data_IF_774198567478
#
_entry.id   IF_774198567478
#
_cell.length_a   1.000
_cell.length_b   1.000
_cell.length_c   1.000
_cell.angle_alpha   90.00
_cell.angle_beta   90.00
_cell.angle_gamma   90.00
#
_symmetry.space_group_name_H-M   'P 1'
#
loop_
_entity.id
_entity.type
_entity.pdbx_description
1 polymer ?
#
# COMPACT_ATOMS: atom_id res chain seq x y z
N UNK A 1 -23.54 -30.85 11.11
CA UNK A 1 -24.24 -31.16 9.45
C UNK A 1 -24.70 -29.56 9.53
N UNK A 2 -24.67 -28.32 8.81
CA UNK A 2 -25.82 -27.49 9.47
C UNK A 2 -25.73 -27.27 7.32
N UNK A 3 -27.26 -27.57 7.16
CA UNK A 3 -27.64 -27.32 5.79
C UNK A 3 -28.32 -26.13 5.79
N UNK A 4 -26.90 -25.80 5.27
CA UNK A 4 -27.02 -23.80 4.66
C UNK A 4 -27.86 -23.67 3.46
N UNK A 5 -28.94 -23.38 3.05
CA UNK A 5 -29.55 -23.53 1.93
C UNK A 5 -28.56 -23.19 0.69
N UNK A 6 -28.98 -23.95 0.01
CA UNK A 6 -28.32 -23.55 -1.29
C UNK A 6 -27.92 -22.12 -1.98
N UNK A 7 -27.21 -21.46 -2.01
CA UNK A 7 -27.32 -19.61 -2.65
C UNK A 7 -28.33 -19.65 -3.62
N UNK A 8 -29.24 -19.10 -3.98
CA UNK A 8 -29.98 -18.67 -5.00
C UNK A 8 -30.24 -17.51 -5.91
N UNK A 9 -28.77 -17.12 -5.97
CA UNK A 9 -28.82 -15.40 -6.48
C UNK A 9 -27.34 -15.28 -6.14
N UNK A 10 -26.79 -14.85 -7.08
CA UNK A 10 -25.15 -14.29 -6.80
C UNK A 10 -24.75 -13.58 -5.55
N UNK A 11 -25.64 -12.75 -5.34
CA UNK A 11 -25.73 -12.10 -3.84
C UNK A 11 -25.86 -12.57 -2.86
N UNK A 12 -26.67 -13.84 -2.61
CA UNK A 12 -26.98 -14.78 -1.67
C UNK A 12 -25.22 -15.62 -1.67
N UNK A 13 -24.26 -16.02 -2.44
CA UNK A 13 -23.04 -16.81 -2.95
C UNK A 13 -22.07 -15.99 -2.45
N UNK A 14 -22.02 -14.59 -2.60
CA UNK A 14 -20.92 -13.43 -2.30
C UNK A 14 -21.24 -13.29 -0.71
N UNK A 15 -22.44 -13.58 -0.22
CA UNK A 15 -22.45 -13.37 1.36
C UNK A 15 -22.19 -14.10 2.25
N UNK A 16 -22.49 -15.75 1.36
CA UNK A 16 -22.27 -16.40 2.24
C UNK A 16 -20.51 -16.90 2.11
N UNK A 17 -19.66 -16.75 0.48
CA UNK A 17 -18.45 -16.64 0.64
C UNK A 17 -17.93 -15.53 1.46
N UNK A 18 -18.67 -14.22 1.64
CA UNK A 18 -17.71 -13.52 2.60
C UNK A 18 -17.79 -14.08 3.90
N UNK A 19 -18.89 -14.23 4.51
CA UNK A 19 -18.96 -14.78 6.27
C UNK A 19 -17.74 -16.40 5.87
N UNK A 20 -17.94 -16.55 4.99
CA UNK A 20 -16.44 -17.85 4.82
C UNK A 20 -15.35 -17.11 5.47
N UNK A 21 -14.99 -16.15 5.06
CA UNK A 21 -13.75 -15.14 5.01
C UNK A 21 -13.39 -14.80 5.38
N UNK A 22 -14.30 -14.64 6.56
CA UNK A 22 -14.54 -13.81 8.15
C UNK A 22 -13.27 -13.91 8.73
N UNK A 23 -12.34 -12.92 9.07
CA UNK A 23 -11.38 -13.00 10.02
C UNK A 23 -10.15 -12.62 9.14
N UNK A 24 -9.58 -13.06 7.51
CA UNK A 24 -9.12 -13.57 6.30
C UNK A 24 -8.18 -11.81 6.33
N UNK A 25 -7.08 -12.06 5.70
CA UNK A 25 -6.42 -10.48 5.19
C UNK A 25 -7.79 -9.81 4.19
N UNK A 26 -8.34 -8.46 4.95
CA UNK A 26 -9.11 -7.87 4.04
C UNK A 26 -9.03 -7.72 2.05
N UNK A 27 -7.52 -7.63 1.75
CA UNK A 27 -6.63 -7.71 0.40
C UNK A 27 -7.40 -9.20 -0.09
N UNK A 28 -6.94 -10.27 0.18
CA UNK A 28 -8.12 -11.64 -0.06
C UNK A 28 -9.58 -11.86 0.16
N UNK A 29 -10.05 -10.99 0.83
CA UNK A 29 -11.84 -10.76 0.53
C UNK A 29 -11.81 -10.34 -0.21
N UNK A 30 -11.25 -8.87 -0.66
CA UNK A 30 -11.57 -8.45 -1.78
C UNK A 30 -11.51 -9.29 -3.01
N UNK A 31 -9.97 -9.56 -3.05
CA UNK A 31 -9.82 -10.33 -4.38
C UNK A 31 -10.74 -11.53 -4.76
N UNK A 32 -11.15 -12.52 -3.96
CA UNK A 32 -11.31 -13.89 -3.77
C UNK A 32 -13.45 -12.96 -4.21
N UNK A 33 -13.55 -11.97 -3.90
CA UNK A 33 -14.69 -11.49 -3.97
C UNK A 33 -14.94 -10.99 -5.36
N UNK A 34 -14.09 -10.39 -5.88
CA UNK A 34 -14.58 -9.86 -7.24
C UNK A 34 -13.87 -10.82 -8.20
N UNK A 35 -13.13 -12.21 -8.32
CA UNK A 35 -12.75 -13.12 -9.20
C UNK A 35 -14.41 -14.00 -9.39
N UNK A 36 -14.74 -14.74 -7.87
CA UNK A 36 -16.31 -15.09 -8.17
C UNK A 36 -17.10 -14.71 -8.72
N UNK A 37 -17.23 -13.51 -8.33
CA UNK A 37 -18.40 -12.52 -9.10
C UNK A 37 -17.99 -12.73 -10.58
N UNK A 38 -17.35 -12.13 -10.77
CA UNK A 38 -16.71 -12.44 -12.44
C UNK A 38 -16.95 -13.91 -13.14
N UNK A 39 -16.41 -14.36 -12.18
CA UNK A 39 -16.76 -16.11 -12.95
C UNK A 39 -18.19 -15.99 -12.91
N UNK A 40 -19.56 -16.12 -11.81
CA UNK A 40 -20.75 -16.30 -11.91
C UNK A 40 -21.26 -15.58 -12.65
N UNK A 41 -21.01 -14.13 -12.97
CA UNK A 41 -21.91 -13.34 -14.17
C UNK A 41 -21.54 -14.14 -15.31
N UNK A 42 -20.44 -14.45 -15.62
CA UNK A 42 -20.00 -14.98 -17.02
C UNK A 42 -20.91 -15.95 -17.15
N UNK A 43 -20.98 -16.55 -16.08
CA UNK A 43 -21.63 -18.40 -16.56
C UNK A 43 -23.35 -17.93 -16.60
N UNK A 44 -23.59 -16.81 -15.94
CA UNK A 44 -24.96 -16.79 -15.91
C UNK A 44 -25.15 -16.31 -17.22
N UNK A 45 -24.79 -15.29 -17.71
CA UNK A 45 -24.37 -14.53 -19.39
C UNK A 45 -24.30 -15.78 -20.11
N UNK A 46 -23.35 -16.97 -20.45
CA UNK A 46 -23.35 -18.08 -21.15
C UNK A 46 -24.61 -18.72 -21.40
N UNK A 47 -25.44 -18.87 -20.01
CA UNK A 47 -26.97 -19.39 -20.16
C UNK A 47 -28.09 -18.74 -20.32
N UNK A 48 -28.06 -17.98 -21.26
CA UNK A 48 -29.34 -17.10 -20.97
C UNK A 48 -31.31 -17.69 -20.81
N UNK A 49 -31.25 -19.23 -20.95
CA UNK A 49 -31.94 -19.95 -21.35
C UNK A 49 -32.48 -20.47 -19.81
N UNK A 50 -31.83 -20.35 -19.35
CA UNK A 50 -32.51 -20.48 -17.85
C UNK A 50 -32.20 -19.88 -16.39
N UNK A 51 -33.48 -19.99 -15.48
CA UNK A 51 -33.79 -19.68 -14.39
C UNK A 51 -32.07 -18.94 -13.60
N UNK A 52 -32.17 -18.03 -13.07
CA UNK A 52 -30.91 -18.04 -12.64
C UNK A 52 -30.43 -18.79 -11.25
N UNK A 53 -31.29 -19.04 -10.59
CA UNK A 53 -31.53 -19.99 -9.52
C UNK A 53 -31.26 -21.50 -9.80
N UNK A 54 -31.50 -22.18 -10.89
CA UNK A 54 -30.95 -23.44 -11.51
C UNK A 54 -29.55 -23.46 -11.88
N UNK A 55 -28.93 -22.60 -12.53
CA UNK A 55 -28.01 -21.63 -13.07
C UNK A 55 -26.62 -21.99 -11.93
N UNK A 56 -27.16 -21.09 -10.85
CA UNK A 56 -26.65 -21.12 -9.42
C UNK A 56 -25.69 -22.47 -8.77
N UNK A 57 -27.55 -23.17 -9.02
CA UNK A 57 -27.58 -24.51 -8.46
C UNK A 57 -26.30 -25.56 -8.64
N UNK A 58 -25.89 -25.25 -10.53
CA UNK A 58 -25.48 -25.86 -11.37
C UNK A 58 -23.89 -25.81 -11.33
N UNK A 59 -23.56 -24.21 -10.92
CA UNK A 59 -22.64 -23.40 -10.85
C UNK A 59 -21.63 -23.87 -9.72
N UNK A 60 -22.75 -24.10 -8.46
CA UNK A 60 -22.36 -24.85 -6.65
C UNK A 60 -21.51 -25.79 -7.25
N UNK A 61 -22.25 -26.67 -7.92
CA UNK A 61 -21.97 -28.28 -8.33
C UNK A 61 -20.70 -28.14 -9.25
N UNK A 62 -20.26 -27.24 -9.62
CA UNK A 62 -18.85 -27.05 -10.52
C UNK A 62 -17.89 -26.08 -10.37
N UNK A 63 -18.54 -25.45 -9.44
CA UNK A 63 -17.45 -23.90 -9.17
C UNK A 63 -17.13 -24.19 -7.46
N UNK A 64 -18.01 -25.07 -7.05
CA UNK A 64 -17.77 -25.37 -5.48
C UNK A 64 -18.65 -24.90 -4.22
N UNK A 65 -19.36 -24.87 -3.35
CA UNK A 65 -20.06 -24.27 -2.70
C UNK A 65 -19.08 -22.96 -1.83
N UNK A 66 -19.57 -22.43 -1.54
CA UNK A 66 -18.94 -20.98 -1.02
C UNK A 66 -17.96 -21.08 0.49
N UNK A 67 -18.06 -22.60 1.01
CA UNK A 67 -17.01 -22.58 2.00
C UNK A 67 -15.96 -23.32 1.73
N UNK A 68 -16.47 -24.28 0.31
CA UNK A 68 -14.91 -24.86 -0.37
C UNK A 68 -14.39 -23.99 -1.13
N UNK A 69 -14.69 -23.02 -1.43
CA UNK A 69 -14.05 -22.15 -2.49
C UNK A 69 -13.61 -21.24 -1.52
N UNK A 70 -13.90 -20.81 -0.57
CA UNK A 70 -13.08 -20.09 0.76
C UNK A 70 -12.12 -20.57 1.21
N UNK A 71 -12.34 -21.94 1.49
CA UNK A 71 -10.57 -22.73 1.69
C UNK A 71 -9.32 -22.90 0.64
N UNK A 72 -10.22 -22.90 -1.02
CA UNK A 72 -9.27 -23.17 -1.78
C UNK A 72 -8.25 -21.54 -1.75
N UNK A 73 -8.74 -20.98 -1.53
CA UNK A 73 -8.55 -19.29 -1.69
C UNK A 73 -7.54 -19.25 -0.42
N UNK A 74 -7.83 -19.48 1.11
CA UNK A 74 -6.89 -19.81 1.91
C UNK A 74 -5.36 -20.82 1.41
N UNK A 75 -5.68 -21.74 1.18
CA UNK A 75 -5.13 -22.71 0.69
C UNK A 75 -3.81 -22.31 -0.41
N UNK A 76 -4.28 -21.50 -1.68
CA UNK A 76 -3.76 -20.94 -2.60
C UNK A 76 -3.04 -19.79 -1.94
N UNK A 77 -3.73 -18.73 -1.20
CA UNK A 77 -3.00 -18.12 -0.75
C UNK A 77 -1.89 -18.03 0.40
N UNK A 78 -2.00 -18.92 1.12
CA UNK A 78 -0.81 -19.66 1.76
C UNK A 78 0.10 -20.36 1.21
N UNK A 79 0.25 -21.45 -0.38
CA UNK A 79 1.28 -21.81 -0.92
C UNK A 79 1.62 -20.66 -1.46
N UNK A 80 1.67 -19.52 -2.19
CA UNK A 80 1.41 -18.27 -3.11
C UNK A 80 2.46 -17.73 -1.75
N UNK A 81 2.30 -17.34 -0.39
CA UNK A 81 3.04 -16.65 0.77
C UNK A 81 4.28 -17.65 0.74
N UNK A 82 4.49 -18.91 1.19
CA UNK A 82 5.30 -19.67 0.58
C UNK A 82 6.16 -19.78 -0.30
N UNK A 83 5.75 -19.71 -1.46
CA UNK A 83 6.50 -19.53 -2.75
C UNK A 83 7.09 -18.31 -2.86
N UNK A 84 6.79 -17.22 -2.32
CA UNK A 84 6.89 -15.86 -2.53
C UNK A 84 7.94 -15.43 -1.46
N UNK A 85 7.83 -16.46 -0.13
CA UNK A 85 8.19 -16.17 0.96
C UNK A 85 10.21 -16.18 0.59
N UNK A 86 10.88 -14.92 1.06
CA UNK A 86 12.30 -15.00 1.15
C UNK A 86 13.06 -16.08 1.36
N UNK A 87 14.05 -16.96 0.67
CA UNK A 87 14.36 -17.93 1.50
C UNK A 87 15.43 -17.34 2.59
N UNK A 88 15.24 -18.45 3.83
CA UNK A 88 15.31 -18.09 4.99
C UNK A 88 16.89 -17.70 5.41
N UNK A 89 16.80 -16.45 5.70
CA UNK A 89 18.35 -15.37 6.10
C UNK A 89 19.20 -16.09 7.09
N UNK A 90 20.38 -16.44 7.18
CA UNK A 90 21.05 -16.72 8.52
C UNK A 90 21.03 -15.67 9.14
N UNK A 91 20.14 -15.21 10.20
CA UNK A 91 19.92 -14.16 11.17
C UNK A 91 21.11 -14.42 11.89
N UNK A 92 21.78 -12.79 11.71
CA UNK A 92 22.81 -12.13 12.26
C UNK A 92 22.77 -12.70 13.56
N UNK A 93 24.09 -13.05 14.12
CA UNK A 93 24.20 -13.54 15.46
C UNK A 93 24.78 -12.39 16.14
N UNK A 94 24.16 -11.83 17.06
CA UNK A 94 24.69 -10.89 18.40
C UNK A 94 23.77 -9.22 17.86
N UNK A 95 23.73 -8.50 18.60
CA UNK A 95 23.08 -7.59 19.07
C UNK A 95 23.86 -6.73 17.43
N UNK A 96 25.14 -6.39 17.67
CA UNK A 96 25.89 -5.53 16.40
C UNK A 96 25.76 -5.98 14.81
N UNK A 97 25.57 -7.52 15.10
CA UNK A 97 25.05 -8.28 13.98
C UNK A 97 23.77 -7.87 13.71
N UNK A 98 22.58 -7.69 14.18
CA UNK A 98 21.29 -7.12 13.75
C UNK A 98 21.10 -5.90 13.88
N UNK A 99 22.25 -4.95 14.10
CA UNK A 99 22.51 -3.45 13.99
C UNK A 99 22.67 -3.18 12.54
N UNK A 100 23.85 -3.99 12.15
CA UNK A 100 23.95 -3.81 10.71
C UNK A 100 23.19 -4.55 9.67
N UNK A 101 22.95 -5.97 10.17
CA UNK A 101 21.84 -6.32 9.20
C UNK A 101 20.75 -5.39 8.54
N UNK A 102 20.60 -4.01 8.63
CA UNK A 102 19.78 -3.51 7.69
C UNK A 102 20.21 -2.68 6.24
N UNK A 103 21.37 -2.81 5.82
CA UNK A 103 22.34 -2.27 5.34
C UNK A 103 22.06 -3.74 4.12
N UNK A 104 22.11 -4.97 4.33
CA UNK A 104 21.86 -6.16 3.56
C UNK A 104 20.34 -6.19 3.42
N UNK A 105 19.54 -5.46 4.19
CA UNK A 105 18.06 -5.90 3.68
C UNK A 105 17.27 -5.36 2.42
N UNK A 106 17.40 -5.41 1.01
CA UNK A 106 16.61 -4.87 -0.02
C UNK A 106 15.44 -4.07 0.72
N UNK A 107 14.61 -4.52 1.67
CA UNK A 107 13.47 -3.87 1.85
C UNK A 107 13.42 -2.52 2.47
N UNK A 108 14.64 -2.20 3.13
CA UNK A 108 15.65 -0.71 3.64
C UNK A 108 15.43 -0.08 2.47
N UNK A 109 16.09 -0.43 1.48
CA UNK A 109 16.83 0.53 0.38
C UNK A 109 15.29 0.59 -0.35
N UNK A 110 14.25 -0.22 -0.67
CA UNK A 110 13.12 0.29 -1.67
C UNK A 110 11.99 1.25 -0.50
N UNK A 111 12.22 0.79 0.79
CA UNK A 111 11.35 1.95 1.48
C UNK A 111 12.08 3.01 1.51
N UNK A 112 13.50 2.98 1.32
CA UNK A 112 13.83 4.80 1.25
C UNK A 112 13.69 5.31 0.06
N UNK A 113 13.64 3.87 -0.84
CA UNK A 113 13.24 4.59 -2.13
C UNK A 113 11.70 5.19 -2.32
N UNK A 114 10.95 4.51 -1.61
CA UNK A 114 9.28 5.34 -0.99
C UNK A 114 9.52 6.45 -0.40
N UNK A 115 10.34 6.83 0.55
CA UNK A 115 9.98 8.05 1.49
C UNK A 115 10.52 9.14 0.28
N UNK A 116 11.58 8.93 -0.88
CA UNK A 116 12.09 9.85 -1.41
C UNK A 116 11.39 9.94 -2.76
N UNK A 117 10.70 9.36 -2.87
CA UNK A 117 9.07 9.24 -4.04
C UNK A 117 7.83 9.86 -3.31
N UNK A 118 7.90 9.67 -2.21
CA UNK A 118 6.44 10.26 -1.64
C UNK A 118 6.47 11.62 -1.12
N UNK A 119 7.32 12.43 -1.55
CA UNK A 119 6.95 14.21 -1.67
C UNK A 119 6.67 14.13 -2.96
N UNK A 120 7.02 13.72 -4.18
CA UNK A 120 6.96 14.09 -5.80
C UNK A 120 5.25 13.42 -5.71
N UNK A 121 4.64 12.11 -5.06
CA UNK A 121 4.07 11.69 -5.27
C UNK A 121 2.80 11.92 -4.27
N UNK A 122 2.95 12.75 -3.17
CA UNK A 122 2.09 13.48 -2.33
C UNK A 122 1.84 14.89 -3.02
N UNK A 123 2.63 15.06 -3.10
CA UNK A 123 2.21 16.98 -3.98
C UNK A 123 0.99 16.42 -5.41
N UNK A 124 1.51 15.60 -6.19
CA UNK A 124 0.97 15.46 -7.09
C UNK A 124 -0.64 14.62 -6.50
N UNK A 125 -0.95 13.50 -5.69
CA UNK A 125 -2.42 13.36 -4.89
C UNK A 125 -2.94 14.46 -4.36
N UNK A 126 -1.86 15.34 -3.74
CA UNK A 126 -2.95 16.36 -3.25
C UNK A 126 -3.54 17.45 -4.17
N UNK A 127 -2.11 18.03 -4.86
CA UNK A 127 -2.72 18.84 -5.70
C UNK A 127 -4.07 18.54 -6.62
N UNK A 128 -3.97 17.16 -6.87
CA UNK A 128 -5.34 16.36 -7.85
C UNK A 128 -6.69 16.29 -7.22
N UNK A 129 -6.04 15.97 -5.18
CA UNK A 129 -7.80 15.95 -4.73
C UNK A 129 -8.42 17.39 -4.20
N UNK A 130 -7.47 18.12 -4.11
CA UNK A 130 -7.76 19.52 -3.71
C UNK A 130 -8.71 20.28 -5.15
N UNK A 131 -7.84 20.14 -6.10
CA UNK A 131 -8.29 20.18 -6.83
C UNK A 131 -9.62 19.95 -7.62
N UNK A 132 -9.55 18.81 -7.65
CA UNK A 132 -10.84 17.94 -7.81
C UNK A 132 -11.86 18.23 -7.47
N UNK A 133 -11.72 18.57 -5.90
CA UNK A 133 -12.96 18.57 -5.18
C UNK A 133 -13.23 20.06 -5.35
N UNK A 134 -12.33 20.90 -5.42
CA UNK A 134 -12.84 22.31 -5.44
C UNK A 134 -13.82 22.20 -6.81
N UNK A 135 -13.06 21.99 -8.12
CA UNK A 135 -13.99 22.00 -9.15
C UNK A 135 -15.30 21.16 -8.82
N UNK A 136 -15.49 20.41 -8.27
CA UNK A 136 -16.33 19.38 -8.23
C UNK A 136 -17.53 20.44 -7.28
N UNK A 137 -17.01 21.27 -5.99
CA UNK A 137 -18.03 22.02 -5.71
C UNK A 137 -18.05 23.30 -6.63
N UNK A 138 -17.58 23.77 -7.19
CA UNK A 138 -17.84 24.99 -7.94
C UNK A 138 -18.63 24.91 -8.99
N UNK A 139 -18.40 23.31 -9.81
CA UNK A 139 -19.20 23.20 -10.59
C UNK A 139 -20.39 22.57 -10.26
N UNK A 140 -20.58 22.19 -8.92
CA UNK A 140 -22.19 21.59 -8.34
C UNK A 140 -22.95 22.51 -8.44
N UNK A 141 -23.05 23.56 -8.87
CA UNK A 141 -23.99 24.96 -8.69
C UNK A 141 -24.69 25.14 -10.51
N UNK A 142 -23.30 24.40 -11.30
CA UNK A 142 -24.38 23.81 -12.87
C UNK A 142 -24.30 22.51 -12.32
N UNK A 143 -25.39 22.04 -13.47
CA UNK A 143 -25.87 20.77 -13.44
C UNK A 143 -24.80 19.51 -13.97
N UNK A 144 -23.56 20.71 -14.77
CA UNK A 144 -22.47 19.55 -14.87
C UNK A 144 -21.71 19.05 -13.81
N UNK A 145 -21.41 19.47 -12.51
CA UNK A 145 -21.01 19.07 -11.30
C UNK A 145 -21.13 17.74 -10.89
N UNK A 146 -22.25 17.01 -11.24
CA UNK A 146 -22.54 15.78 -10.77
C UNK A 146 -21.60 14.61 -11.73
N UNK A 147 -21.72 14.79 -13.31
CA UNK A 147 -20.99 14.19 -14.02
C UNK A 147 -19.69 14.37 -13.77
N UNK A 148 -18.80 15.68 -13.51
CA UNK A 148 -17.66 15.91 -13.36
C UNK A 148 -17.43 15.31 -11.84
N UNK A 149 -18.20 15.65 -10.64
CA UNK A 149 -17.51 14.82 -9.42
C UNK A 149 -17.29 13.23 -10.06
N UNK A 150 -18.30 12.50 -10.25
CA UNK A 150 -18.05 11.00 -10.66
C UNK A 150 -16.84 10.44 -11.62
N UNK A 151 -16.39 11.22 -12.44
CA UNK A 151 -15.47 11.05 -13.14
C UNK A 151 -13.86 11.30 -12.40
N UNK A 152 -14.28 12.30 -11.14
CA UNK A 152 -13.07 12.58 -10.09
C UNK A 152 -13.30 11.50 -9.39
N UNK A 153 -13.84 11.05 -8.61
CA UNK A 153 -13.83 10.10 -7.94
C UNK A 153 -13.64 8.90 -8.54
N UNK A 154 -14.02 8.35 -9.97
CA UNK A 154 -13.39 7.76 -10.73
C UNK A 154 -12.15 7.36 -11.04
N UNK A 155 -11.46 8.54 -11.16
CA UNK A 155 -9.71 8.93 -10.90
C UNK A 155 -9.12 8.90 -9.69
N UNK A 156 -10.16 8.77 -9.18
CA UNK A 156 -8.89 8.87 -7.78
C UNK A 156 -9.23 7.58 -7.06
N UNK A 157 -9.77 6.41 -7.86
CA UNK A 157 -10.00 4.91 -7.36
C UNK A 157 -8.92 4.54 -8.69
N UNK A 158 -8.71 4.73 -9.70
CA UNK A 158 -7.21 4.72 -10.70
C UNK A 158 -6.39 5.13 -9.75
N UNK A 159 -6.17 5.67 -9.45
CA UNK A 159 -4.99 6.44 -8.56
C UNK A 159 -4.39 5.62 -7.46
N UNK A 160 -5.96 5.10 -6.42
CA UNK A 160 -5.09 4.83 -5.46
C UNK A 160 -4.79 2.86 -5.32
N UNK A 161 -5.27 2.69 -7.19
CA UNK A 161 -4.71 1.07 -7.51
C UNK A 161 -2.87 0.90 -7.50
N UNK A 162 -2.29 2.11 -8.30
CA UNK A 162 -1.30 2.83 -8.47
C UNK A 162 -0.69 2.76 -7.10
N UNK A 163 -1.13 3.68 -6.64
CA UNK A 163 -0.32 3.60 -5.12
C UNK A 163 -0.32 2.73 -3.94
N UNK A 164 -1.19 1.46 -4.43
CA UNK A 164 -1.19 -0.01 -3.71
C UNK A 164 -0.13 -0.66 -4.35
N UNK A 165 -0.67 -0.42 -5.79
CA UNK A 165 1.21 -1.30 -6.01
C UNK A 165 2.24 -0.63 -6.03
N UNK A 166 2.80 0.90 -5.85
CA UNK A 166 3.88 1.34 -5.24
C UNK A 166 4.29 0.86 -3.45
N UNK A 167 3.02 0.44 -3.17
CA UNK A 167 3.26 0.27 -1.32
C UNK A 167 3.26 -1.37 -1.43
N UNK A 168 2.66 -1.98 -2.43
CA UNK A 168 2.93 -3.59 -2.76
C UNK A 168 4.24 -3.74 -2.88
N UNK A 169 5.15 -3.18 -3.81
CA UNK A 169 6.03 -3.21 -4.23
C UNK A 169 7.36 -2.80 -4.00
N UNK A 170 7.48 -2.04 -3.25
CA UNK A 170 8.39 -1.17 -2.49
C UNK A 170 8.31 -1.21 -1.11
N UNK A 171 7.36 -1.24 -0.26
CA UNK A 171 7.30 -1.75 0.76
C UNK A 171 6.74 -3.35 1.57
N UNK A 172 6.07 -4.13 0.20
CA UNK A 172 5.83 -5.48 0.61
C UNK A 172 4.63 -5.61 0.98
N UNK A 173 3.82 -4.93 1.35
CA UNK A 173 2.36 -5.05 2.18
C UNK A 173 1.47 -5.66 1.14
N UNK A 174 0.88 -6.60 1.84
CA UNK A 174 -0.12 -7.22 0.82
C UNK A 174 -1.23 -6.02 0.26
N UNK A 175 -1.33 -5.73 -0.58
CA UNK A 175 -2.63 -5.02 -1.16
C UNK A 175 -3.52 -5.76 -2.24
N UNK A 176 -5.05 -5.22 -2.31
CA UNK A 176 -5.42 -6.07 -3.01
C UNK A 176 -5.88 -5.43 -4.72
N UNK A 177 -5.43 -6.27 -5.39
CA UNK A 177 -5.17 -6.33 -6.99
C UNK A 177 -6.26 -5.94 -8.23
N UNK A 178 -7.39 -6.31 -7.89
CA UNK A 178 -8.59 -6.10 -8.16
C UNK A 178 -9.23 -4.77 -7.56
N UNK A 179 -9.59 -4.16 -8.32
CA UNK A 179 -10.65 -3.44 -7.89
C UNK A 179 -11.96 -3.96 -7.54
N UNK A 180 -13.04 -2.58 -7.25
CA UNK A 180 -14.39 -3.62 -6.63
C UNK A 180 -15.27 -3.72 -7.83
N UNK A 181 -16.19 -4.92 -7.84
CA UNK A 181 -16.80 -4.95 -9.10
C UNK A 181 -17.92 -3.82 -9.10
N UNK A 182 -18.34 -3.15 -9.96
CA UNK A 182 -19.06 -2.18 -10.71
C UNK A 182 -20.19 -2.73 -10.49
N UNK A 183 -21.34 -2.39 -9.29
CA UNK A 183 -22.83 -3.31 -9.27
C UNK A 183 -23.62 -2.70 -10.46
N UNK A 184 -24.14 -3.73 -11.45
CA UNK A 184 -24.78 -4.00 -12.86
C UNK A 184 -26.20 -4.00 -12.42
N UNK A 185 -26.80 -3.05 -13.22
CA UNK A 185 -28.55 -3.20 -13.30
C UNK A 185 -29.15 -2.54 -11.91
N UNK A 186 -27.81 -1.71 -11.57
CA UNK A 186 -28.79 -0.38 -10.43
C UNK A 186 -29.02 0.23 -11.46
N UNK A 187 -30.08 1.66 -10.73
CA UNK A 187 -30.24 2.45 -11.76
C UNK A 187 -29.44 3.76 -11.24
N UNK A 188 -28.97 4.67 -12.29
CA UNK A 188 -27.77 5.62 -12.43
C UNK A 188 -27.83 6.44 -11.08
N UNK A 189 -28.85 7.02 -10.61
CA UNK A 189 -28.96 7.96 -9.37
C UNK A 189 -29.03 6.74 -8.33
N UNK A 190 -29.26 5.57 -8.08
CA UNK A 190 -28.45 4.80 -6.80
C UNK A 190 -27.46 4.53 -6.54
N UNK A 191 -26.64 4.50 -8.14
CA UNK A 191 -25.20 3.94 -8.53
C UNK A 191 -24.38 5.78 -7.59
N UNK A 192 -24.98 6.44 -8.08
CA UNK A 192 -24.43 8.38 -7.37
C UNK A 192 -24.69 8.11 -6.13
N UNK A 193 -25.25 7.60 -5.43
CA UNK A 193 -26.03 7.35 -3.80
C UNK A 193 -25.07 6.79 -3.39
N UNK A 194 -24.91 5.17 -4.05
CA UNK A 194 -24.05 4.60 -3.38
C UNK A 194 -22.65 5.24 -3.38
N UNK A 195 -22.10 5.58 -4.51
CA UNK A 195 -20.66 6.13 -4.24
C UNK A 195 -20.58 7.31 -3.82
N UNK A 196 -21.68 7.87 -2.93
CA UNK A 196 -21.31 9.65 -2.45
C UNK A 196 -21.59 8.93 -1.36
N UNK A 197 -22.41 7.82 -0.48
CA UNK A 197 -22.25 7.38 0.80
C UNK A 197 -20.75 6.11 0.98
N UNK A 198 -20.09 5.54 0.29
CA UNK A 198 -19.38 4.82 0.40
C UNK A 198 -18.47 5.83 1.21
N UNK A 199 -18.08 5.37 2.24
CA UNK A 199 -16.53 5.41 3.11
C UNK A 199 -15.65 5.38 2.50
N UNK A 200 -15.56 4.41 1.12
CA UNK A 200 -14.02 4.34 0.78
C UNK A 200 -13.29 5.06 -0.31
N UNK A 201 -14.85 6.28 -0.79
CA UNK A 201 -14.50 7.75 -1.35
C UNK A 201 -13.64 8.27 -0.74
N UNK A 202 -14.35 8.62 1.17
CA UNK A 202 -13.84 9.75 1.46
C UNK A 202 -12.57 9.34 2.09
N UNK A 203 -12.31 7.72 2.34
CA UNK A 203 -11.05 7.54 3.34
C UNK A 203 -9.81 7.69 2.47
N UNK A 204 -10.07 7.71 0.94
CA UNK A 204 -9.56 7.52 -0.34
C UNK A 204 -8.32 9.06 -0.64
N UNK A 205 -9.86 10.18 -0.72
CA UNK A 205 -9.09 11.50 -0.72
C UNK A 205 -8.92 11.52 0.39
N UNK A 206 -9.36 11.21 1.84
CA UNK A 206 -8.71 11.72 2.77
C UNK A 206 -6.65 10.94 2.99
N UNK A 207 -6.71 9.99 2.71
CA UNK A 207 -5.44 9.21 2.21
C UNK A 207 -4.41 10.37 1.25
N UNK A 208 -5.06 10.87 0.44
CA UNK A 208 -4.44 11.44 -0.73
C UNK A 208 -3.95 13.28 -0.03
N UNK A 209 -5.44 13.79 0.50
CA UNK A 209 -4.78 14.87 1.43
C UNK A 209 -3.47 14.78 1.88
N UNK A 210 -3.39 13.52 3.12
CA UNK A 210 -2.25 13.18 4.07
C UNK A 210 -1.04 12.77 3.12
N UNK A 211 -1.41 12.74 2.15
CA UNK A 211 0.26 12.09 1.19
C UNK A 211 1.01 13.55 0.93
N UNK A 212 0.47 14.63 1.22
CA UNK A 212 1.73 15.75 1.26
C UNK A 212 2.39 15.92 2.64
N UNK A 213 1.73 16.05 3.71
CA UNK A 213 2.46 16.14 4.93
C UNK A 213 3.01 14.81 5.41
N UNK A 214 2.77 13.96 4.75
CA UNK A 214 3.97 12.84 5.67
C UNK A 214 4.73 12.87 4.30
N UNK A 215 4.72 12.91 2.95
CA UNK A 215 5.28 13.10 2.03
C UNK A 215 6.48 14.20 2.59
N UNK A 216 6.11 15.52 2.79
CA UNK A 216 7.15 16.26 3.59
C UNK A 216 8.31 15.47 4.93
N UNK A 217 7.27 15.09 5.66
CA UNK A 217 8.14 14.58 6.50
C UNK A 217 8.82 13.38 6.58
N UNK A 218 8.71 12.45 5.72
CA UNK A 218 9.43 10.96 4.70
C UNK A 218 10.63 11.80 4.29
N UNK A 219 10.25 12.94 3.31
CA UNK A 219 10.91 13.25 2.62
C UNK A 219 12.31 13.63 3.10
N UNK A 220 11.84 14.51 4.11
CA UNK A 220 13.00 15.88 5.15
C UNK A 220 13.92 14.42 5.89
N UNK A 221 12.98 14.14 6.53
CA UNK A 221 13.75 12.78 7.78
C UNK A 221 14.93 11.69 7.22
N UNK A 222 14.47 11.29 5.61
CA UNK A 222 15.54 10.60 4.42
C UNK A 222 16.92 11.28 4.41
N UNK A 223 16.55 12.73 3.66
CA UNK A 223 17.36 13.53 3.00
C UNK A 223 18.30 13.70 4.01
N UNK A 224 17.83 14.67 5.38
CA UNK A 224 18.20 15.30 6.41
C UNK A 224 19.42 14.08 7.64
N UNK A 225 18.40 13.24 7.76
CA UNK A 225 19.44 12.06 8.28
C UNK A 225 20.25 11.21 7.78
N UNK A 226 20.58 11.40 6.00
CA UNK A 226 21.69 10.73 5.26
C UNK A 226 22.87 11.54 5.12
N UNK A 227 21.92 12.87 4.65
CA UNK A 227 22.88 14.26 4.75
C UNK A 227 23.95 14.68 6.47
N UNK A 228 23.27 14.24 7.05
CA UNK A 228 24.17 14.57 8.33
C UNK A 228 24.94 13.60 8.22
N UNK A 229 24.69 12.44 8.22
CA UNK A 229 25.03 11.03 8.86
C UNK A 229 26.57 10.85 7.92
N UNK A 230 25.89 11.03 6.45
CA UNK A 230 27.65 11.06 5.31
C UNK A 230 28.01 12.20 5.89
N UNK A 231 27.59 13.74 6.16
CA UNK A 231 28.30 14.43 6.16
C UNK A 231 29.41 14.53 7.66
N UNK A 232 28.99 13.92 8.56
CA UNK A 232 30.21 13.36 9.94
C UNK A 232 30.85 12.45 9.17
N UNK A 233 30.22 10.93 8.53
CA UNK A 233 31.80 10.39 8.04
C UNK A 233 32.57 10.99 6.72
N UNK A 234 32.15 11.64 6.19
CA UNK A 234 33.01 12.09 5.14
C UNK A 234 33.79 13.32 5.48
N UNK A 235 33.75 13.98 6.61
CA UNK A 235 34.24 15.33 7.20
C UNK A 235 35.22 14.57 7.81
N UNK A 236 34.86 13.36 8.75
CA UNK A 236 35.71 13.04 9.90
C UNK A 236 36.81 11.78 8.55
N UNK A 237 36.36 11.48 7.97
CA UNK A 237 37.48 10.58 6.97
C UNK A 237 38.84 11.79 6.44
N UNK A 238 37.94 12.90 5.44
CA UNK A 238 39.27 13.81 4.76
C UNK A 238 39.77 14.14 6.27
N UNK A 239 39.44 14.70 7.42
CA UNK A 239 39.84 15.35 8.06
C UNK A 239 41.24 14.29 8.54
N UNK A 240 40.99 13.34 8.67
CA UNK A 240 41.88 11.78 9.06
C UNK A 240 42.81 11.85 8.33
N UNK A 241 42.59 12.05 6.93
CA UNK A 241 43.71 12.05 5.65
C UNK A 241 44.34 13.35 5.23
N UNK A 242 43.70 14.52 6.14
CA UNK A 242 44.23 15.62 5.83
C UNK A 242 45.85 15.27 6.78
N UNK A 243 45.89 15.26 8.00
CA UNK A 243 46.54 15.13 8.94
C UNK A 243 47.88 14.01 8.52
N UNK A 244 47.43 12.78 7.72
CA UNK A 244 48.36 11.95 6.95
C UNK A 244 49.17 12.52 5.78
N UNK A 245 48.82 13.29 5.34
CA UNK A 245 49.63 14.39 4.10
C UNK A 245 48.98 13.84 2.71
N UNK A 246 48.05 12.83 2.89
CA UNK A 246 47.12 12.14 1.58
C UNK A 246 46.08 12.98 0.88
N UNK A 247 46.27 14.07 1.38
CA UNK A 247 45.16 15.10 0.90
C UNK A 247 45.37 16.23 1.34
N UNK A 248 45.57 16.72 0.29
CA UNK A 248 46.17 18.56 0.23
C UNK A 248 44.78 18.86 -0.30
N UNK A 249 43.75 20.03 0.70
CA UNK A 249 42.91 20.98 -0.02
C UNK A 249 43.51 22.39 0.08
N UNK A 250 43.78 23.42 -0.90
CA UNK A 250 44.32 24.28 -1.02
C UNK A 250 43.79 25.62 -0.63
N UNK A 251 44.44 26.85 -0.38
CA UNK A 251 44.13 27.92 0.56
C UNK A 251 42.69 28.36 1.03
N UNK A 252 41.72 27.57 1.41
CA UNK A 252 40.70 27.23 2.43
C UNK A 252 41.36 26.50 4.05
N UNK A 253 41.09 27.78 4.95
CA UNK A 253 41.71 27.04 6.17
C UNK A 253 40.27 26.24 6.50
N UNK A 254 40.36 25.20 5.92
CA UNK A 254 39.33 24.36 7.31
C UNK A 254 39.78 24.32 8.51
N UNK A 255 39.12 24.71 9.62
CA UNK A 255 39.23 24.43 11.04
C UNK A 255 38.67 22.86 11.47
N UNK A 256 39.12 21.83 11.67
CA UNK A 256 38.78 20.68 11.49
C UNK A 256 39.14 20.42 13.64
N UNK A 257 37.90 19.85 13.77
CA UNK A 257 37.90 19.38 15.20
C UNK A 257 39.52 19.13 15.68
N UNK A 258 39.90 19.05 16.56
CA UNK A 258 40.92 18.02 17.18
C UNK A 258 40.81 16.59 16.52
N UNK A 259 42.20 16.17 16.10
CA UNK A 259 42.11 15.14 15.95
C UNK A 259 42.02 14.10 16.70
N UNK A 260 41.78 14.43 18.03
CA UNK A 260 41.15 13.15 18.65
C UNK A 260 40.33 12.77 18.51
N UNK A 261 38.97 13.97 18.35
CA UNK A 261 37.61 13.75 18.17
C UNK A 261 37.14 13.20 16.86
N UNK A 262 38.21 13.41 15.87
CA UNK A 262 37.67 13.19 14.32
C UNK A 262 37.32 11.33 14.48
N UNK A 263 37.98 10.81 14.72
CA UNK A 263 37.37 9.14 15.06
C UNK A 263 35.83 8.90 15.90
N UNK A 264 36.08 9.78 16.81
CA UNK A 264 34.38 9.58 17.56
C UNK A 264 33.46 10.30 17.01
N UNK A 265 34.07 11.29 16.01
CA UNK A 265 32.65 12.06 14.83
C UNK A 265 31.96 10.63 13.83
N UNK A 266 33.19 9.98 13.44
CA UNK A 266 33.45 8.58 12.31
C UNK A 266 32.75 7.77 13.40
N UNK A 267 32.40 7.48 14.08
CA UNK A 267 31.61 6.72 14.87
C UNK A 267 30.09 6.93 14.68
N UNK A 268 30.00 8.39 15.31
CA UNK A 268 28.81 8.90 15.66
C UNK A 268 27.95 9.00 14.20
N UNK A 269 28.73 9.42 12.51
CA UNK A 269 28.32 9.50 11.81
C UNK A 269 27.88 7.92 11.46
N UNK A 270 28.67 7.22 11.28
CA UNK A 270 28.06 5.89 11.18
C UNK A 270 26.96 5.48 11.97
N UNK A 271 26.69 5.48 13.49
CA UNK A 271 25.91 5.00 13.93
C UNK A 271 24.35 5.93 13.68
N UNK A 272 24.48 6.72 13.83
CA UNK A 272 23.75 7.80 13.20
C UNK A 272 22.85 7.33 11.77
N UNK A 273 23.73 7.37 10.69
CA UNK A 273 23.57 6.14 9.28
C UNK A 273 22.62 5.39 9.60
N UNK A 274 22.87 4.49 10.64
CA UNK A 274 22.82 2.81 10.76
C UNK A 274 21.06 3.41 11.45
N UNK A 275 21.24 3.98 12.31
CA UNK A 275 19.69 4.56 13.24
C UNK A 275 18.76 5.10 11.86
N UNK A 276 18.99 6.05 11.65
CA UNK A 276 18.28 6.48 9.83
C UNK A 276 17.97 5.35 9.59
N UNK A 277 18.84 4.58 8.94
CA UNK A 277 18.39 3.16 7.96
C UNK A 277 16.97 2.33 9.07
N UNK A 278 17.55 2.05 10.09
CA UNK A 278 16.22 1.32 11.15
C UNK A 278 15.02 2.44 11.32
N UNK A 279 15.26 3.66 11.09
CA UNK A 279 13.84 4.46 10.99
C UNK A 279 12.99 4.44 9.84
N UNK A 280 14.08 4.57 8.71
CA UNK A 280 13.44 4.68 7.46
C UNK A 280 12.47 3.05 7.29
N UNK A 281 12.96 1.88 7.94
CA UNK A 281 12.59 0.23 7.34
C UNK A 281 11.27 0.51 8.39
N UNK A 282 11.31 1.32 9.89
CA UNK A 282 10.16 1.13 10.32
C UNK A 282 8.93 2.15 9.82
N UNK A 283 9.40 3.17 9.30
CA UNK A 283 8.51 4.23 8.45
C UNK A 283 7.96 3.71 7.44
N UNK A 284 8.58 3.02 6.76
CA UNK A 284 8.19 1.78 5.51
C UNK A 284 6.48 1.00 5.98
N UNK A 285 6.91 0.25 6.93
CA UNK A 285 6.26 -0.62 7.21
C UNK A 285 4.84 0.30 7.89
N UNK A 286 4.81 1.04 9.21
CA UNK A 286 3.97 2.25 9.35
C UNK A 286 3.41 2.88 7.80
N UNK A 287 3.73 2.89 7.26
CA UNK A 287 3.32 3.89 5.96
C UNK A 287 2.46 2.59 5.51
N UNK A 288 3.26 1.18 4.93
CA UNK A 288 2.38 0.23 4.28
C UNK A 288 0.87 -0.28 5.04
N UNK A 289 0.78 -0.32 6.40
CA UNK A 289 -0.15 -0.25 7.50
C UNK A 289 -1.05 0.61 7.14
N UNK A 290 -0.86 1.78 7.10
CA UNK A 290 -1.51 3.09 6.92
C UNK A 290 -2.32 3.24 5.66
N UNK A 291 -1.74 2.53 4.40
CA UNK A 291 -2.21 2.77 2.84
C UNK A 291 -3.40 1.34 2.96
N UNK A 292 -2.97 0.39 3.87
CA UNK A 292 -4.18 -0.90 3.81
C UNK A 292 -4.90 -0.44 4.82
N UNK A 293 -5.16 0.46 5.85
CA UNK A 293 -6.50 0.85 6.28
C UNK A 293 -7.27 1.52 6.02
N UNK A 294 -6.65 2.82 5.13
CA UNK A 294 -7.26 3.81 4.46
C UNK A 294 -7.75 3.28 2.93
N UNK A 295 -7.02 2.58 2.20
CA UNK A 295 -7.26 2.13 0.24
C UNK A 295 -8.22 0.73 0.30
N UNK A 296 -8.28 -0.25 1.30
CA UNK A 296 -8.55 -1.45 1.39
C UNK A 296 -10.05 -0.99 1.61
N UNK A 297 -11.10 -1.70 1.34
CA UNK A 297 -12.10 -1.82 1.80
C UNK A 297 -12.60 -2.72 2.82
N UNK A 298 -12.69 -2.47 4.29
CA UNK A 298 -13.01 -2.96 5.79
C UNK A 298 -14.52 -3.17 5.73
N UNK A 299 -15.03 -3.72 5.21
CA UNK A 299 -16.49 -3.95 5.56
C UNK A 299 -16.78 -5.46 6.67
N UNK A 300 -16.85 -4.41 7.72
CA UNK A 300 -16.63 -5.27 9.37
C UNK A 300 -17.81 -4.64 9.90
N UNK A 301 -18.96 -5.05 9.87
CA UNK A 301 -19.72 -5.08 10.93
C UNK A 301 -19.99 -3.70 12.03
N UNK A 302 -20.45 -2.67 11.63
CA UNK A 302 -21.49 -2.14 13.36
C UNK A 302 -22.51 -1.02 12.24
#
# INVERSE_FOLDING_TARGET
MNQRTAPRSIDQYLAALREALAGEDPALVQDALYDAEEYLRAEVAAHPDRLEADTLELIASTYGAPDEVAAAYRTTEKQLQTALAPPPRREAQGALGRFFAVYVDSRTWTALFYLLLSLVTGIFYFTMVVTGFSLSAGLLVLIIGIPFFLLFVGFTRVLSLAEGRLVEGLLGQRMPRRPLYPERGVPILTRIRNMLVDRRTWTTMFYFLLMLPLGILYFTVAVTGIAVSLGLVFASLVGLLGETGVITIDELTWHFPPTLLLPLLLAIGLLLLTAVMHLVRGIGRMHGALAKNLLVARDGAD
#
